data_IF_632332242613
#
_entry.id   IF_632332242613
#
_cell.length_a   1.000
_cell.length_b   1.000
_cell.length_c   1.000
_cell.angle_alpha   90.00
_cell.angle_beta   90.00
_cell.angle_gamma   90.00
#
_symmetry.space_group_name_H-M   'P 1'
#
loop_
_entity.id
_entity.type
_entity.pdbx_description
1 polymer ?
#
# COMPACT_ATOMS: atom_id res chain seq x y z
N UNK A 1 33.49 59.13 42.31
CA UNK A 1 33.76 57.64 42.37
C UNK A 1 32.17 57.03 41.69
N UNK A 2 32.20 57.00 40.39
CA UNK A 2 30.90 56.58 40.35
C UNK A 2 31.07 55.00 39.35
N UNK A 3 30.56 54.08 39.79
CA UNK A 3 30.85 52.46 38.95
C UNK A 3 29.68 52.62 37.93
N UNK A 4 30.12 52.51 36.61
CA UNK A 4 29.57 51.95 35.66
C UNK A 4 29.02 50.72 35.54
N UNK A 5 27.50 50.25 35.55
CA UNK A 5 27.29 48.95 35.85
C UNK A 5 26.61 48.60 34.05
N UNK A 6 27.66 47.48 33.49
CA UNK A 6 27.24 47.21 31.92
C UNK A 6 26.73 46.30 32.36
N UNK A 7 25.35 46.25 31.60
CA UNK A 7 24.49 45.31 32.03
C UNK A 7 24.76 44.43 30.24
N UNK A 8 24.90 43.36 30.01
CA UNK A 8 25.01 42.65 28.90
C UNK A 8 23.91 42.23 28.71
N UNK A 9 22.74 42.50 27.97
CA UNK A 9 21.88 41.75 27.32
C UNK A 9 22.21 40.81 26.53
N UNK A 10 22.09 39.82 26.70
CA UNK A 10 22.44 38.57 25.67
C UNK A 10 21.21 37.97 24.84
N UNK A 11 21.29 38.50 24.00
CA UNK A 11 20.15 38.12 22.50
C UNK A 11 20.50 36.75 22.54
N UNK A 12 19.76 36.12 23.32
CA UNK A 12 19.13 34.15 22.94
C UNK A 12 18.17 33.90 21.80
N UNK A 13 19.20 33.75 21.10
CA UNK A 13 18.28 33.70 19.10
C UNK A 13 17.78 32.14 19.51
N UNK A 14 17.00 31.93 19.88
CA UNK A 14 16.74 30.36 19.39
C UNK A 14 16.41 30.23 17.91
N UNK A 15 17.23 29.22 17.86
CA UNK A 15 17.23 28.83 16.15
C UNK A 15 15.84 28.17 16.14
N UNK A 16 15.02 28.28 15.77
CA UNK A 16 13.95 27.30 15.44
C UNK A 16 14.60 26.27 14.54
N UNK A 17 14.92 25.47 13.78
CA UNK A 17 15.24 24.42 13.32
C UNK A 17 14.02 23.67 12.78
N UNK A 18 13.59 24.68 11.57
CA UNK A 18 11.89 23.76 10.98
C UNK A 18 12.73 22.33 10.31
N UNK A 19 12.52 21.63 11.07
CA UNK A 19 12.42 20.02 10.69
C UNK A 19 11.20 19.75 9.91
N UNK A 20 11.64 19.56 8.39
CA UNK A 20 10.68 19.67 7.36
C UNK A 20 10.05 18.43 8.06
N UNK A 21 9.13 18.00 8.22
CA UNK A 21 8.72 16.60 8.66
C UNK A 21 7.59 16.43 7.02
N UNK A 22 8.39 15.82 6.09
CA UNK A 22 7.80 15.48 5.13
C UNK A 22 7.21 13.80 5.58
N UNK A 23 5.82 14.26 5.65
CA UNK A 23 5.67 12.33 5.21
C UNK A 23 4.79 12.33 6.77
N UNK A 24 4.57 12.91 7.87
CA UNK A 24 4.15 12.33 9.40
C UNK A 24 2.52 12.95 9.45
N UNK A 25 2.28 13.81 8.18
CA UNK A 25 0.85 14.21 8.70
C UNK A 25 -0.74 14.19 8.92
N UNK A 26 -0.56 12.75 8.26
CA UNK A 26 -1.83 12.20 8.71
C UNK A 26 -1.89 11.12 10.13
N UNK A 27 -1.06 10.62 10.47
CA UNK A 27 -1.04 9.59 11.42
C UNK A 27 -1.50 10.30 12.84
N UNK A 28 -0.99 11.16 13.15
CA UNK A 28 -0.67 12.13 14.42
C UNK A 28 -2.13 12.75 14.35
N UNK A 29 -2.95 12.91 13.70
CA UNK A 29 -4.09 14.19 13.84
C UNK A 29 -5.22 13.17 13.30
N UNK A 30 -5.48 12.40 12.67
CA UNK A 30 -6.76 11.46 12.05
C UNK A 30 -6.79 10.13 12.73
N UNK A 31 -8.10 9.76 12.89
CA UNK A 31 -8.98 8.54 13.09
C UNK A 31 -8.88 7.63 12.25
N UNK A 32 -7.95 7.86 10.90
CA UNK A 32 -8.05 6.76 10.12
C UNK A 32 -7.21 5.83 10.34
N UNK A 33 -7.62 4.54 9.94
CA UNK A 33 -7.04 3.04 9.97
C UNK A 33 -5.53 3.01 8.83
N UNK A 34 -4.33 3.10 9.29
CA UNK A 34 -3.49 3.45 8.33
C UNK A 34 -2.94 1.69 8.06
N UNK A 35 -2.04 1.73 6.62
CA UNK A 35 -1.42 0.80 6.36
C UNK A 35 -0.06 1.00 5.40
N UNK A 36 0.45 0.07 5.41
CA UNK A 36 1.85 0.30 4.61
C UNK A 36 1.80 -1.41 3.27
N UNK A 37 2.62 -0.21 2.35
CA UNK A 37 2.88 -1.04 1.33
C UNK A 37 4.40 -1.88 1.43
N UNK A 38 4.45 -2.92 1.18
CA UNK A 38 6.39 -2.86 1.31
C UNK A 38 6.97 -4.10 0.54
N UNK A 39 8.22 -4.29 0.15
CA UNK A 39 8.92 -5.23 -0.88
C UNK A 39 10.23 -5.10 -0.13
N UNK A 40 10.89 -6.22 -0.90
CA UNK A 40 12.07 -6.47 -0.53
C UNK A 40 12.85 -4.40 -0.29
N UNK A 41 12.29 -3.61 -1.10
CA UNK A 41 13.31 -2.41 -1.00
C UNK A 41 12.98 -1.36 0.31
N UNK A 42 12.45 -1.85 1.11
CA UNK A 42 12.36 -1.40 2.54
C UNK A 42 13.47 -2.29 3.43
N UNK A 43 14.30 -3.18 2.86
CA UNK A 43 15.25 -4.04 3.51
C UNK A 43 14.77 -4.41 5.03
N UNK A 44 15.97 -4.09 5.95
CA UNK A 44 15.58 -4.23 7.42
C UNK A 44 14.63 -3.35 7.88
N UNK A 45 13.64 -4.29 8.81
CA UNK A 45 12.73 -3.72 9.58
C UNK A 45 12.30 -3.75 10.74
N UNK A 46 12.25 -2.71 11.79
CA UNK A 46 12.42 -2.96 13.21
C UNK A 46 10.69 -3.09 13.99
N UNK A 47 10.61 -4.54 13.48
CA UNK A 47 9.28 -4.68 13.82
C UNK A 47 8.78 -4.57 14.99
N UNK A 48 9.28 -4.37 16.21
CA UNK A 48 9.06 -3.84 17.43
C UNK A 48 8.51 -2.73 17.33
N UNK A 49 9.23 -1.88 16.93
CA UNK A 49 9.02 -0.65 16.66
C UNK A 49 8.13 0.63 15.82
N UNK A 50 7.57 -0.84 14.69
CA UNK A 50 6.72 -0.69 13.99
C UNK A 50 5.64 -1.07 14.28
N UNK A 51 5.15 -2.30 15.31
CA UNK A 51 4.03 -2.67 15.67
C UNK A 51 3.78 -1.94 16.98
N UNK A 52 4.17 -1.38 17.36
CA UNK A 52 3.78 -0.51 18.95
C UNK A 52 3.20 0.55 17.72
N UNK A 53 3.11 0.68 16.69
CA UNK A 53 2.30 2.08 16.37
C UNK A 53 0.97 1.65 15.94
N UNK A 54 -0.12 2.25 17.50
CA UNK A 54 -1.00 1.86 17.09
C UNK A 54 -2.23 2.32 15.85
N UNK A 55 -1.67 3.41 15.28
CA UNK A 55 -2.18 3.73 13.93
C UNK A 55 -1.73 2.90 12.79
N UNK A 56 -1.04 1.71 12.97
CA UNK A 56 -0.75 1.02 11.76
C UNK A 56 -1.32 -0.54 11.96
N UNK A 57 -2.61 -0.49 10.90
CA UNK A 57 -3.30 -1.90 11.32
C UNK A 57 -2.66 -2.89 10.37
N UNK A 58 -2.30 -2.61 9.14
CA UNK A 58 -2.50 -3.42 8.29
C UNK A 58 -0.80 -2.76 6.99
N UNK A 59 -0.53 -4.29 6.77
CA UNK A 59 0.83 -4.40 5.51
C UNK A 59 0.16 -5.16 4.31
N UNK A 60 0.42 -4.93 3.10
CA UNK A 60 0.48 -5.79 2.12
C UNK A 60 1.88 -5.57 1.52
N UNK A 61 2.13 -7.12 1.45
CA UNK A 61 4.04 -7.58 0.79
C UNK A 61 3.30 -7.75 -0.21
N UNK A 62 4.79 -7.25 -1.32
CA UNK A 62 4.90 -7.67 -2.21
C UNK A 62 5.14 -9.30 -2.72
N UNK A 63 4.40 -10.33 -2.82
CA UNK A 63 5.01 -11.63 -2.88
C UNK A 63 6.04 -12.06 -4.12
N UNK A 64 4.94 -11.64 -5.78
CA UNK A 64 5.72 -11.75 -7.19
C UNK A 64 5.16 -10.60 -7.69
N UNK A 65 5.99 -10.95 -9.13
CA UNK A 65 5.58 -10.13 -10.20
C UNK A 65 5.88 -10.67 -11.14
N UNK A 66 4.97 -11.10 -12.56
CA UNK A 66 5.15 -11.79 -13.52
C UNK A 66 4.93 -13.30 -13.24
N UNK A 67 5.75 -13.94 -13.98
CA UNK A 67 5.43 -15.53 -14.18
C UNK A 67 6.76 -15.92 -12.90
N UNK A 68 8.13 -15.11 -13.05
CA UNK A 68 9.09 -16.21 -11.79
C UNK A 68 9.74 -15.12 -10.64
N UNK A 69 9.59 -13.52 -10.84
CA UNK A 69 9.72 -13.08 -9.62
C UNK A 69 9.18 -13.24 -8.34
N UNK A 70 9.96 -13.73 -7.49
CA UNK A 70 9.43 -13.61 -5.98
C UNK A 70 9.94 -12.45 -5.09
N UNK A 71 9.39 -12.08 -4.42
CA UNK A 71 10.25 -10.88 -2.99
C UNK A 71 10.98 -12.11 -1.92
N UNK A 72 11.99 -11.71 -1.62
CA UNK A 72 13.12 -12.67 -1.41
C UNK A 72 12.72 -12.33 0.40
N UNK A 73 12.15 -10.94 0.46
CA UNK A 73 12.14 -11.11 1.77
C UNK A 73 10.09 -11.18 2.52
N UNK A 74 9.57 -11.61 1.53
CA UNK A 74 8.10 -11.83 1.56
C UNK A 74 8.01 -12.78 2.70
N UNK A 75 8.42 -13.97 2.91
CA UNK A 75 8.19 -15.10 4.09
C UNK A 75 8.66 -14.32 5.42
N UNK A 76 10.02 -14.06 5.37
CA UNK A 76 10.47 -13.68 6.71
C UNK A 76 9.06 -12.28 7.02
N UNK A 77 9.03 -11.48 6.11
CA UNK A 77 7.83 -10.49 6.35
C UNK A 77 6.76 -10.47 7.25
N UNK A 78 6.41 -11.78 6.42
CA UNK A 78 4.94 -12.22 6.87
C UNK A 78 4.98 -12.54 8.23
N UNK A 79 5.82 -13.64 8.76
CA UNK A 79 6.01 -13.98 9.57
C UNK A 79 6.21 -12.82 10.71
N UNK A 80 6.78 -12.05 10.13
CA UNK A 80 7.72 -11.10 11.54
C UNK A 80 6.27 -10.11 11.60
N UNK A 81 5.55 -9.29 10.70
CA UNK A 81 4.40 -8.97 11.10
C UNK A 81 3.28 -9.15 11.46
N UNK A 82 3.08 -10.86 11.36
CA UNK A 82 2.04 -11.05 12.14
C UNK A 82 2.47 -11.01 13.97
N UNK A 83 3.52 -11.36 14.15
CA UNK A 83 4.44 -11.54 15.21
C UNK A 83 3.89 -10.51 16.33
N UNK A 84 4.00 -9.44 15.38
CA UNK A 84 4.11 -7.76 15.87
C UNK A 84 2.49 -7.18 15.96
N UNK A 85 1.29 -8.39 15.50
CA UNK A 85 -0.01 -7.87 15.45
C UNK A 85 -0.37 -7.25 14.35
N UNK A 86 0.17 -6.80 13.34
CA UNK A 86 -0.02 -6.28 12.10
C UNK A 86 -0.95 -7.69 10.81
N UNK A 87 -1.84 -6.98 10.66
CA UNK A 87 -2.88 -7.49 9.51
C UNK A 87 -2.19 -7.80 8.17
N UNK A 88 -1.63 -8.95 7.80
CA UNK A 88 -1.09 -9.33 6.68
C UNK A 88 -1.84 -9.36 5.53
N UNK A 89 -1.74 -8.81 4.04
CA UNK A 89 -2.28 -9.50 2.84
C UNK A 89 -0.99 -9.19 1.80
N UNK A 90 -0.84 -9.84 1.13
CA UNK A 90 0.31 -10.18 -0.13
C UNK A 90 -0.30 -9.44 -1.28
N UNK A 91 0.58 -9.08 -2.38
CA UNK A 91 0.26 -8.69 -3.70
C UNK A 91 0.90 -8.88 -4.63
N UNK A 92 0.20 -9.28 -5.98
CA UNK A 92 0.99 -9.52 -7.65
C UNK A 92 1.30 -8.66 -8.22
N UNK A 93 2.32 -7.90 -8.49
CA UNK A 93 2.31 -6.92 -10.03
C UNK A 93 1.96 -7.90 -11.31
N UNK A 94 0.72 -7.40 -11.89
CA UNK A 94 0.56 -8.00 -13.17
C UNK A 94 1.14 -7.03 -14.12
N UNK A 95 1.48 -8.35 -15.20
CA UNK A 95 1.73 -7.85 -16.17
C UNK A 95 1.08 -8.38 -17.69
N UNK A 96 0.28 -8.00 -18.12
CA UNK A 96 -0.83 -7.78 -19.31
C UNK A 96 -0.35 -8.73 -20.20
N UNK A 97 1.22 -8.52 -20.80
CA UNK A 97 1.71 -9.08 -21.61
C UNK A 97 2.49 -10.84 -21.07
N UNK A 98 2.10 -11.32 -19.60
CA UNK A 98 2.87 -12.41 -19.87
C UNK A 98 1.54 -13.20 -19.38
N UNK A 99 1.55 -15.03 -19.59
CA UNK A 99 0.54 -15.54 -19.70
C UNK A 99 -0.11 -15.61 -17.92
N UNK A 100 -1.49 -15.86 -18.23
CA UNK A 100 -2.21 -15.74 -16.86
C UNK A 100 -2.23 -16.56 -16.00
N UNK A 101 -1.63 -17.59 -16.35
CA UNK A 101 -1.78 -19.05 -15.37
C UNK A 101 -0.55 -19.01 -15.34
N UNK A 102 0.51 -18.96 -15.70
CA UNK A 102 2.20 -18.73 -15.08
C UNK A 102 2.20 -17.59 -13.58
N UNK A 103 1.30 -16.42 -14.60
CA UNK A 103 1.64 -15.49 -13.37
C UNK A 103 0.58 -16.15 -11.77
N UNK A 104 -0.47 -16.53 -12.00
CA UNK A 104 -1.18 -17.19 -10.88
C UNK A 104 -0.44 -18.42 -9.93
N UNK A 105 0.16 -19.45 -10.98
CA UNK A 105 0.92 -20.26 -10.92
C UNK A 105 2.26 -19.45 -9.20
N UNK A 106 2.73 -18.49 -10.63
CA UNK A 106 4.18 -17.97 -9.77
C UNK A 106 3.03 -16.93 -8.15
N UNK A 107 1.97 -16.61 -8.03
CA UNK A 107 1.25 -15.86 -7.21
C UNK A 107 1.04 -16.71 -5.89
N UNK A 108 0.65 -17.93 -6.11
CA UNK A 108 0.48 -18.98 -5.20
C UNK A 108 1.53 -19.78 -4.38
N UNK A 109 2.39 -20.05 -5.08
CA UNK A 109 3.64 -20.43 -4.50
C UNK A 109 3.63 -19.57 -3.38
N UNK A 110 3.44 -18.12 -3.26
CA UNK A 110 4.04 -17.65 -2.22
C UNK A 110 2.65 -17.37 -1.32
N UNK A 111 1.62 -16.70 -1.81
CA UNK A 111 0.42 -16.43 -1.25
C UNK A 111 -0.17 -17.32 -0.94
N UNK A 112 0.20 -18.20 0.37
CA UNK A 112 -0.80 -19.28 0.84
C UNK A 112 -1.70 -18.89 1.58
N UNK A 113 -2.92 -19.19 1.39
CA UNK A 113 -4.31 -18.79 2.14
C UNK A 113 -3.98 -19.01 3.96
N UNK A 114 -3.31 -19.76 4.54
CA UNK A 114 -3.06 -19.75 5.42
C UNK A 114 -1.95 -18.77 5.83
N UNK A 115 -1.71 -18.05 5.56
CA UNK A 115 -0.28 -16.78 6.08
C UNK A 115 -1.36 -15.33 5.43
N UNK A 116 -2.63 -15.05 5.32
CA UNK A 116 -3.19 -14.18 4.73
C UNK A 116 -4.03 -13.84 6.19
N UNK A 117 -4.54 -12.41 6.60
CA UNK A 117 -5.72 -11.96 7.13
C UNK A 117 -6.48 -11.22 6.14
N UNK A 118 -6.01 -10.90 5.06
CA UNK A 118 -6.57 -9.55 3.88
C UNK A 118 -6.52 -10.60 2.49
N UNK A 119 -7.86 -9.91 2.07
CA UNK A 119 -7.71 -10.64 0.57
C UNK A 119 -6.90 -10.27 -0.34
N UNK A 120 -6.02 -11.22 -1.25
CA UNK A 120 -4.61 -11.10 -2.27
C UNK A 120 -5.43 -9.23 -2.72
N UNK A 121 -3.99 -9.05 -3.07
CA UNK A 121 -4.16 -7.67 -3.96
C UNK A 121 -3.41 -7.96 -5.35
N UNK A 122 -3.88 -7.15 -6.10
CA UNK A 122 -3.28 -7.38 -7.15
C UNK A 122 -3.07 -6.07 -7.90
N UNK A 123 -2.21 -5.59 -8.26
CA UNK A 123 -1.25 -4.06 -8.72
C UNK A 123 -1.28 -3.96 -9.94
N UNK A 124 -1.62 -3.34 -10.70
CA UNK A 124 -2.38 -2.93 -11.60
C UNK A 124 -1.69 -1.31 -12.38
N UNK A 125 -0.69 -1.08 -12.92
CA UNK A 125 -0.21 0.31 -13.06
C UNK A 125 0.54 0.06 -14.75
N UNK A 126 0.58 -0.62 -15.49
CA UNK A 126 1.06 -1.04 -16.59
C UNK A 126 -0.23 -1.30 -17.54
N UNK A 127 -0.01 -1.06 -18.91
CA UNK A 127 -0.24 -1.19 -20.12
C UNK A 127 0.86 -1.68 -20.83
N UNK A 128 1.00 -2.33 -21.56
CA UNK A 128 1.59 -2.40 -23.00
C UNK A 128 1.25 -1.76 -23.70
N UNK A 129 2.37 -1.41 -24.60
CA UNK A 129 1.97 -0.47 -25.91
C UNK A 129 1.28 -0.81 -26.90
N UNK A 130 1.80 -2.41 -27.42
CA UNK A 130 1.46 -2.91 -27.81
C UNK A 130 -0.14 -3.35 -28.10
N UNK A 131 -0.43 -4.06 -26.65
CA UNK A 131 -2.15 -3.53 -25.99
C UNK A 131 -3.23 -2.87 -26.67
N UNK A 132 -3.85 -2.58 -27.51
CA UNK A 132 -5.33 -1.75 -27.10
C UNK A 132 -5.94 -1.91 -26.12
N UNK A 133 -6.61 -0.93 -25.22
CA UNK A 133 -7.67 -0.83 -23.98
C UNK A 133 -8.23 -2.17 -23.71
N UNK A 134 -9.09 -2.51 -25.01
CA UNK A 134 -10.06 -3.69 -24.90
C UNK A 134 -9.24 -5.09 -24.56
N UNK A 135 -8.60 -5.23 -25.47
CA UNK A 135 -7.39 -6.38 -25.35
C UNK A 135 -6.74 -6.30 -23.84
N UNK A 136 -5.93 -5.35 -23.21
CA UNK A 136 -5.79 -5.08 -21.79
C UNK A 136 -6.99 -5.47 -20.82
N UNK A 137 -8.20 -5.07 -20.85
CA UNK A 137 -9.25 -5.51 -20.11
C UNK A 137 -9.22 -6.53 -20.37
N UNK A 138 -9.51 -7.31 -21.42
CA UNK A 138 -9.81 -8.81 -21.37
C UNK A 138 -8.61 -9.59 -20.97
N UNK A 139 -7.52 -9.51 -20.78
CA UNK A 139 -6.45 -10.29 -20.34
C UNK A 139 -5.92 -9.98 -19.14
N UNK A 140 -6.83 -9.14 -18.32
CA UNK A 140 -6.59 -8.64 -16.71
C UNK A 140 -8.00 -9.35 -16.36
N UNK A 141 -8.79 -9.04 -16.83
CA UNK A 141 -10.49 -10.18 -16.75
C UNK A 141 -9.98 -11.44 -16.32
N UNK A 142 -9.58 -12.12 -17.19
CA UNK A 142 -9.13 -13.32 -17.28
C UNK A 142 -8.32 -13.53 -16.00
N UNK A 143 -7.24 -12.89 -15.41
CA UNK A 143 -6.49 -12.95 -14.39
C UNK A 143 -7.22 -12.96 -12.97
N UNK A 144 -8.21 -11.81 -13.21
CA UNK A 144 -9.04 -11.45 -11.62
C UNK A 144 -9.69 -12.57 -11.80
N UNK A 145 -10.50 -13.34 -12.51
CA UNK A 145 -11.46 -14.69 -12.55
C UNK A 145 -10.76 -15.96 -12.08
N UNK A 146 -9.64 -16.01 -12.70
CA UNK A 146 -8.84 -17.24 -11.98
C UNK A 146 -8.06 -16.81 -11.09
N UNK A 147 -7.62 -15.86 -10.51
CA UNK A 147 -7.55 -15.77 -8.83
C UNK A 147 -8.59 -15.60 -7.72
N UNK A 148 -10.31 -15.32 -8.31
CA UNK A 148 -11.03 -15.49 -7.67
C UNK A 148 -11.26 -16.78 -7.55
N UNK A 149 -11.23 -17.92 -8.64
CA UNK A 149 -11.79 -18.94 -8.27
C UNK A 149 -10.45 -19.73 -7.26
N UNK A 150 -9.08 -19.48 -7.49
CA UNK A 150 -8.19 -20.18 -6.61
C UNK A 150 -8.19 -19.41 -5.30
N UNK A 151 -8.79 -18.25 -4.76
CA UNK A 151 -8.59 -17.69 -3.42
C UNK A 151 -10.27 -17.95 -3.17
N UNK A 152 -11.18 -18.30 -4.10
CA UNK A 152 -12.87 -17.76 -3.54
C UNK A 152 -13.06 -16.87 -3.26
N UNK A 153 -12.38 -15.81 -3.75
CA UNK A 153 -12.68 -14.36 -3.16
C UNK A 153 -12.31 -13.04 -4.25
N UNK A 154 -13.11 -12.10 -4.20
CA UNK A 154 -12.61 -11.49 -5.33
C UNK A 154 -11.16 -10.52 -4.77
N UNK A 155 -10.09 -10.46 -5.76
CA UNK A 155 -8.76 -9.83 -4.64
C UNK A 155 -9.38 -8.06 -4.78
N UNK A 156 -8.23 -8.01 -4.00
CA UNK A 156 -8.50 -6.20 -3.95
C UNK A 156 -7.45 -5.31 -4.96
N UNK A 157 -8.10 -4.63 -6.13
CA UNK A 157 -7.16 -4.15 -7.07
C UNK A 157 -6.72 -2.74 -6.68
N UNK A 158 -5.41 -2.70 -6.84
CA UNK A 158 -4.61 -1.47 -6.96
C UNK A 158 -4.27 -0.99 -8.02
N UNK A 159 -4.60 0.47 -7.89
CA UNK A 159 -4.11 1.29 -9.27
C UNK A 159 -4.11 2.93 -9.15
N UNK A 160 -2.85 3.44 -9.84
CA UNK A 160 -3.15 4.57 -9.65
C UNK A 160 -4.47 5.28 -10.37
N UNK A 161 -4.72 6.27 -9.76
CA UNK A 161 -5.98 7.49 -10.16
C UNK A 161 -6.48 7.41 -11.68
N UNK A 162 -5.10 8.47 -12.10
CA UNK A 162 -5.13 8.58 -13.65
C UNK A 162 -5.30 6.73 -14.47
N UNK A 163 -4.54 5.99 -14.03
CA UNK A 163 -4.78 5.15 -14.62
C UNK A 163 -5.77 3.75 -14.92
N UNK A 164 -6.80 4.45 -13.35
CA UNK A 164 -8.09 3.94 -13.61
C UNK A 164 -8.81 4.50 -14.31
N UNK A 165 -8.73 5.67 -14.65
CA UNK A 165 -9.68 6.86 -15.50
C UNK A 165 -9.49 6.70 -16.73
N UNK A 166 -8.45 6.06 -17.34
CA UNK A 166 -7.97 6.21 -18.52
C UNK A 166 -8.51 4.29 -19.03
N UNK A 167 -8.31 3.27 -18.41
CA UNK A 167 -8.14 2.35 -18.82
C UNK A 167 -9.19 0.88 -18.11
N UNK A 168 -9.36 1.71 -16.76
CA UNK A 168 -10.58 0.72 -16.07
C UNK A 168 -11.60 1.05 -16.01
N UNK A 169 -12.12 2.42 -16.35
CA UNK A 169 -13.51 2.61 -16.13
C UNK A 169 -14.37 1.88 -16.17
N UNK A 170 -15.44 1.65 -15.43
CA UNK A 170 -16.70 1.14 -16.02
C UNK A 170 -15.96 -0.90 -16.62
N UNK A 171 -15.19 -1.39 -16.24
CA UNK A 171 -14.49 -2.24 -16.24
C UNK A 171 -14.90 -3.37 -15.28
N UNK A 172 -13.92 -2.78 -13.80
CA UNK A 172 -13.59 -3.88 -12.78
C UNK A 172 -15.02 -3.13 -11.72
N UNK A 173 -15.86 -3.14 -12.21
CA UNK A 173 -16.86 -2.35 -11.27
C UNK A 173 -17.51 -3.49 -9.63
N UNK A 174 -17.31 -4.90 -10.09
CA UNK A 174 -17.39 -5.73 -9.26
C UNK A 174 -16.43 -5.80 -7.78
N UNK A 175 -14.91 -5.23 -8.20
CA UNK A 175 -14.07 -5.68 -7.46
C UNK A 175 -13.35 -4.60 -6.61
N UNK A 176 -13.31 -4.92 -4.75
CA UNK A 176 -12.78 -3.81 -3.91
C UNK A 176 -11.78 -2.59 -4.79
N UNK A 177 -11.60 -1.74 -4.48
CA UNK A 177 -10.63 -0.95 -5.33
C UNK A 177 -9.71 0.02 -4.18
N UNK A 178 -8.17 -0.23 -4.56
CA UNK A 178 -7.28 0.72 -3.36
C UNK A 178 -6.78 1.77 -4.63
N UNK A 179 -7.07 2.98 -4.29
CA UNK A 179 -6.56 4.25 -5.68
C UNK A 179 -5.38 4.51 -4.63
N UNK A 180 -4.27 4.65 -5.42
CA UNK A 180 -3.25 5.84 -5.53
C UNK A 180 -3.17 6.89 -6.15
N UNK A 181 -2.58 8.00 -5.26
CA UNK A 181 -2.69 9.52 -5.62
C UNK A 181 -1.92 10.40 -4.73
N UNK A 182 -0.79 10.55 -4.86
CA UNK A 182 0.25 11.24 -4.25
C UNK A 182 -0.31 12.55 -4.14
N UNK A 183 -1.00 13.13 -2.78
CA UNK A 183 -1.31 14.07 -2.66
C UNK A 183 -2.04 14.46 -1.23
N UNK A 184 -2.52 16.01 -0.73
CA UNK A 184 -3.11 16.00 0.42
C UNK A 184 -4.59 16.01 0.22
N UNK A 185 -4.90 15.97 -0.95
CA UNK A 185 -6.49 15.97 -1.46
C UNK A 185 -6.73 14.41 -2.18
N UNK A 186 -8.14 13.86 -1.41
CA UNK A 186 -8.82 12.50 -1.68
C UNK A 186 -9.12 12.43 -3.36
N UNK A 187 -8.79 11.27 -3.97
CA UNK A 187 -8.68 11.17 -5.27
C UNK A 187 -10.27 10.90 -5.62
N UNK A 188 -10.91 12.12 -6.63
CA UNK A 188 -11.67 11.78 -7.03
C UNK A 188 -11.86 11.02 -8.46
N UNK A 189 -12.54 9.92 -8.59
CA UNK A 189 -12.95 9.00 -9.78
C UNK A 189 -13.33 9.38 -10.89
N UNK A 190 -13.29 9.09 -12.11
CA UNK A 190 -14.50 10.10 -13.29
C UNK A 190 -15.71 9.10 -13.01
N UNK A 191 -15.98 8.11 -12.68
CA UNK A 191 -17.23 7.48 -12.51
C UNK A 191 -17.95 8.07 -10.56
N UNK A 192 -17.46 8.49 -10.24
CA UNK A 192 -17.33 9.16 -8.50
C UNK A 192 -17.42 7.73 -7.79
N UNK A 193 -16.84 6.58 -8.34
CA UNK A 193 -16.57 5.41 -7.46
C UNK A 193 -16.38 5.14 -6.33
N UNK A 194 -16.52 4.69 -5.03
CA UNK A 194 -15.73 4.60 -3.70
C UNK A 194 -15.21 3.33 -4.17
N UNK A 195 -13.91 3.33 -3.33
CA UNK A 195 -13.05 2.90 -3.17
C UNK A 195 -12.17 2.37 -1.62
N UNK A 196 -12.19 1.51 -1.03
CA UNK A 196 -11.35 0.77 0.27
C UNK A 196 -10.66 1.73 0.80
N UNK A 197 -9.49 1.94 -0.09
CA UNK A 197 -8.46 2.29 0.72
C UNK A 197 -7.72 3.47 -0.47
N UNK A 198 -7.45 4.51 0.47
CA UNK A 198 -5.75 5.78 -0.56
C UNK A 198 -4.59 5.22 -0.29
N UNK A 199 -3.79 5.21 -1.14
CA UNK A 199 -2.53 4.99 -1.11
C UNK A 199 -2.07 6.68 -1.19
N UNK A 200 -2.01 7.33 -0.27
CA UNK A 200 -1.47 8.97 -0.59
C UNK A 200 -0.22 9.71 -0.41
N UNK A 201 1.01 8.56 -0.12
CA UNK A 201 2.34 8.69 -0.47
C UNK A 201 3.06 7.36 -0.94
N UNK A 202 4.05 7.72 -1.93
CA UNK A 202 5.05 6.61 -2.01
C UNK A 202 6.56 7.14 -1.57
N UNK A 203 6.67 8.52 -0.43
CA UNK A 203 7.66 8.91 0.36
C UNK A 203 7.42 8.91 1.76
N UNK A 204 6.51 8.68 2.48
CA UNK A 204 6.19 8.29 3.75
C UNK A 204 7.63 7.81 4.53
N UNK A 205 7.35 8.28 5.88
CA UNK A 205 8.20 7.47 6.64
C UNK A 205 7.65 7.86 8.20
N UNK A 206 8.42 6.50 8.43
CA UNK A 206 7.95 5.30 9.43
C UNK A 206 8.59 5.11 10.51
N UNK A 207 8.20 5.30 11.86
CA UNK A 207 9.84 4.77 12.64
C UNK A 207 9.46 2.84 12.45
N UNK A 208 10.59 2.49 12.49
CA UNK A 208 10.87 0.68 12.20
C UNK A 208 11.12 0.77 10.86
N UNK A 209 10.90 1.30 9.91
CA UNK A 209 11.43 1.56 8.69
C UNK A 209 12.71 2.51 8.20
N UNK A 210 13.54 1.91 7.86
CA UNK A 210 14.78 2.82 7.02
C UNK A 210 14.06 3.28 6.10
N UNK A 211 14.35 4.70 5.19
CA UNK A 211 13.83 4.92 4.02
C UNK A 211 12.59 5.34 4.03
N UNK A 212 12.10 5.16 2.56
CA UNK A 212 10.71 5.74 2.09
C UNK A 212 10.03 4.69 2.28
N UNK A 213 8.74 4.77 2.51
CA UNK A 213 7.27 3.85 2.63
C UNK A 213 6.02 4.47 1.66
N UNK A 214 5.16 3.16 1.58
CA UNK A 214 4.16 3.36 0.76
C UNK A 214 3.16 3.64 1.92
N UNK A 215 2.97 4.86 2.14
CA UNK A 215 1.52 4.37 3.01
C UNK A 215 0.10 4.61 2.68
N UNK A 216 -0.76 4.85 3.19
CA UNK A 216 -2.28 4.33 3.04
C UNK A 216 -3.08 4.38 3.79
N UNK A 217 -4.49 4.69 3.82
CA UNK A 217 -5.67 4.58 4.74
C UNK A 217 -6.71 4.11 4.32
N UNK A 218 -7.50 3.31 5.39
CA UNK A 218 -9.29 2.91 4.87
C UNK A 218 -9.79 4.71 4.53
N UNK A 219 -10.59 4.77 3.51
CA UNK A 219 -11.46 5.78 3.38
C UNK A 219 -12.93 5.73 3.95
N UNK A 220 -13.41 6.67 4.35
CA UNK A 220 -14.85 7.06 4.91
C UNK A 220 -15.43 5.72 5.76
N UNK A 221 -16.22 5.34 5.69
CA UNK A 221 -16.75 4.30 6.58
C UNK A 221 -16.46 2.57 6.43
N UNK A 222 -15.32 2.38 5.58
CA UNK A 222 -14.82 1.34 5.03
C UNK A 222 -14.33 0.64 6.40
N UNK A 223 -14.10 -0.24 6.59
CA UNK A 223 -13.36 -1.41 7.39
C UNK A 223 -12.50 -2.43 7.16
N UNK A 224 -11.29 -3.08 7.96
CA UNK A 224 -10.58 -3.99 7.79
C UNK A 224 -11.19 -5.41 7.21
N UNK A 225 -12.85 -5.24 7.75
CA UNK A 225 -13.51 -6.11 7.71
C UNK A 225 -14.21 -6.55 6.42
N UNK A 226 -13.85 -5.66 5.49
CA UNK A 226 -14.74 -5.86 3.78
C UNK A 226 -13.08 -6.82 3.18
N UNK A 227 -12.01 -6.32 3.81
CA UNK A 227 -10.78 -6.98 2.95
C UNK A 227 -10.10 -8.24 3.73
N UNK A 228 -11.22 -8.57 5.15
CA UNK A 228 -10.92 -10.25 5.52
C UNK A 228 -10.64 -11.26 4.31
N UNK A 229 -9.42 -11.57 4.73
CA UNK A 229 -9.67 -13.21 3.89
C UNK A 229 -10.45 -14.31 4.75
N UNK A 230 -11.23 -14.97 3.66
CA UNK A 230 -11.82 -16.05 4.23
C UNK A 230 -11.78 -17.32 4.47
N UNK A 231 -10.79 -18.12 5.55
CA UNK A 231 -10.37 -19.40 5.07
C UNK A 231 -11.73 -20.10 4.47
N UNK A 232 -11.37 -21.52 3.71
CA UNK A 232 -12.45 -21.99 3.49
C UNK A 232 -12.07 -23.68 4.25
#
# INVERSE_FOLDING_TARGET
MDRLFLTIVGLLTTLFTHAQTYGIQCEDTCNHIHGLDMSHYQKDIWWETLGDNSHMAYVYFKATEGKETQDYTYKRNIDLAHKHGLKVGSYHFYHANVPQHLQLRNFMSQCRPGDQDLIPMIDIETKPKSMSTSQFCDSLMKFLLMIEEAYHQKPLLYTGRNFYNNYLLGKVDDYPLMVAMYSNEEPRLADDRDYIIWQYTGKGRINGVNGYVDKSRLMGKHSLRELRFKRW
#
